data_IF_571764129454
#
_entry.id   IF_571764129454
#
_cell.length_a   1.000
_cell.length_b   1.000
_cell.length_c   1.000
_cell.angle_alpha   90.00
_cell.angle_beta   90.00
_cell.angle_gamma   90.00
#
_symmetry.space_group_name_H-M   'P 1'
#
loop_
_entity.id
_entity.type
_entity.pdbx_description
1 polymer ?
#
# COMPACT_ATOMS: atom_id res chain seq x y z
N UNK A 1 5.24 2.30 -2.42
CA UNK A 1 5.46 1.15 -1.29
C UNK A 1 6.20 2.63 -0.43
N UNK A 2 6.04 2.50 0.73
CA UNK A 2 6.19 3.66 1.53
C UNK A 2 7.05 3.56 2.89
N UNK A 3 7.54 2.33 2.88
CA UNK A 3 8.65 1.86 3.56
C UNK A 3 9.08 0.43 4.15
N UNK A 4 10.08 -0.20 4.54
CA UNK A 4 10.27 -1.00 4.73
C UNK A 4 10.87 -1.26 6.35
N UNK A 5 10.30 -2.31 7.53
CA UNK A 5 10.73 -1.61 8.44
C UNK A 5 11.22 -3.77 9.62
N UNK A 6 12.45 -3.54 9.91
CA UNK A 6 12.83 -4.40 10.71
C UNK A 6 12.62 -4.75 11.67
N UNK A 7 12.13 -5.55 12.44
CA UNK A 7 11.50 -5.61 13.93
C UNK A 7 12.55 -6.91 14.46
N UNK A 8 13.49 -6.14 14.87
CA UNK A 8 14.77 -7.01 15.73
C UNK A 8 14.45 -7.71 16.97
N UNK A 9 13.14 -7.19 17.42
CA UNK A 9 12.79 -8.41 18.75
C UNK A 9 12.13 -9.60 17.86
N UNK A 10 11.47 -9.61 16.61
CA UNK A 10 10.70 -10.24 16.23
C UNK A 10 11.43 -11.15 14.83
N UNK A 11 12.51 -10.43 14.94
CA UNK A 11 13.53 -10.78 13.43
C UNK A 11 12.53 -10.73 12.08
N UNK A 12 11.76 -9.82 12.24
CA UNK A 12 10.35 -9.85 11.25
C UNK A 12 10.48 -8.86 10.11
N UNK A 13 10.45 -8.95 9.17
CA UNK A 13 10.87 -8.07 8.27
C UNK A 13 9.12 -7.21 7.89
N UNK A 14 8.44 -6.02 7.88
CA UNK A 14 6.93 -5.33 7.87
C UNK A 14 7.34 -4.47 6.55
N UNK A 15 6.45 -4.70 5.46
CA UNK A 15 6.01 -4.10 4.25
C UNK A 15 5.15 -2.59 4.43
N UNK A 16 4.99 -1.60 4.42
CA UNK A 16 4.46 -0.60 4.37
C UNK A 16 3.86 -0.23 2.75
N UNK A 17 3.26 -0.07 2.35
CA UNK A 17 1.96 0.30 1.28
C UNK A 17 1.39 0.90 0.93
N UNK A 18 1.13 2.16 0.57
CA UNK A 18 -0.06 2.55 0.37
C UNK A 18 -0.61 2.59 -1.29
N UNK A 19 -1.35 1.81 -1.61
CA UNK A 19 -2.31 2.01 -2.73
C UNK A 19 -3.39 2.75 -3.01
N UNK A 20 -2.27 4.17 -3.87
CA UNK A 20 -3.29 5.76 -3.97
C UNK A 20 -4.19 4.68 -5.15
N UNK A 21 -5.43 5.42 -4.99
CA UNK A 21 -6.51 5.19 -6.31
C UNK A 21 -7.58 6.61 -6.55
N UNK A 22 -7.38 6.77 -7.74
CA UNK A 22 -8.58 8.20 -7.86
C UNK A 22 -10.08 7.44 -8.08
N UNK A 23 -11.32 8.18 -8.00
CA UNK A 23 -12.53 7.78 -8.16
C UNK A 23 -12.80 7.06 -9.33
N UNK A 24 -11.73 7.65 -10.66
CA UNK A 24 -11.91 6.68 -11.97
C UNK A 24 -11.68 5.39 -12.28
N UNK A 25 -10.80 5.09 -11.06
CA UNK A 25 -9.97 4.05 -10.92
C UNK A 25 -11.10 2.63 -11.27
N UNK A 26 -11.90 2.74 -10.57
CA UNK A 26 -12.97 2.24 -9.87
C UNK A 26 -13.86 1.94 -11.26
N UNK A 27 -14.13 2.67 -12.04
CA UNK A 27 -15.05 2.68 -13.16
C UNK A 27 -14.62 2.71 -13.93
N UNK A 28 -13.17 2.49 -14.57
CA UNK A 28 -12.25 1.86 -15.42
C UNK A 28 -12.44 0.10 -16.11
N UNK A 29 -12.81 -0.24 -14.56
CA UNK A 29 -12.95 -1.53 -15.21
C UNK A 29 -14.18 -2.08 -15.63
N UNK A 30 -14.22 -3.19 -16.18
CA UNK A 30 -15.49 -3.61 -16.79
C UNK A 30 -16.94 -4.17 -15.76
N UNK A 31 -16.65 -4.41 -14.66
CA UNK A 31 -17.17 -4.80 -13.66
C UNK A 31 -16.83 -3.25 -12.42
N UNK A 32 -18.12 -2.48 -12.57
CA UNK A 32 -17.61 -1.60 -11.20
C UNK A 32 -16.95 -1.92 -9.49
N UNK A 33 -16.08 -2.41 -9.26
CA UNK A 33 -15.53 -2.26 -8.17
C UNK A 33 -15.62 -1.80 -6.91
N UNK A 34 -15.73 -2.21 -5.67
CA UNK A 34 -15.64 -1.82 -4.80
C UNK A 34 -14.20 -1.32 -3.88
N UNK A 35 -14.00 -0.54 -2.90
CA UNK A 35 -13.02 -0.32 -2.68
C UNK A 35 -12.30 -1.66 -1.68
N UNK A 36 -13.34 -2.17 -1.47
CA UNK A 36 -13.12 -3.70 -0.45
C UNK A 36 -12.78 -4.94 -1.90
N UNK A 37 -13.23 -4.92 -2.96
CA UNK A 37 -13.03 -5.58 -3.80
C UNK A 37 -11.33 -5.27 -4.27
N UNK A 38 -10.55 -4.34 -4.61
CA UNK A 38 -9.74 -3.79 -4.93
C UNK A 38 -8.93 -4.31 -4.12
N UNK A 39 -8.98 -3.92 -2.47
CA UNK A 39 -8.36 -4.63 -1.39
C UNK A 39 -8.02 -5.60 -1.26
N UNK A 40 -9.10 -6.79 -1.30
CA UNK A 40 -9.12 -8.29 -1.15
C UNK A 40 -7.96 -8.83 -2.70
N UNK A 41 -7.91 -8.39 -3.73
CA UNK A 41 -7.53 -8.71 -5.31
C UNK A 41 -6.15 -7.87 -4.87
N UNK A 42 -5.77 -6.77 -4.06
CA UNK A 42 -4.25 -6.68 -3.84
C UNK A 42 -3.90 -7.69 -2.75
N UNK A 43 -4.34 -7.89 -1.46
CA UNK A 43 -4.09 -8.70 -0.45
C UNK A 43 -3.77 -10.13 -1.49
N UNK A 44 -4.40 -10.71 -2.10
CA UNK A 44 -4.16 -12.00 -2.54
C UNK A 44 -3.19 -12.06 -4.20
N UNK A 45 -3.24 -10.83 -4.02
CA UNK A 45 -1.60 -10.25 -5.02
C UNK A 45 -0.62 -10.97 -4.40
N UNK A 46 -0.57 -10.39 -3.23
CA UNK A 46 0.68 -10.06 -2.39
C UNK A 46 0.89 -11.44 -1.06
N UNK A 47 -0.18 -11.99 -1.05
CA UNK A 47 -0.25 -13.64 -0.63
C UNK A 47 0.43 -14.61 -1.72
N UNK A 48 0.09 -14.35 -2.69
CA UNK A 48 0.39 -14.96 -3.63
C UNK A 48 1.72 -15.21 -4.27
N UNK A 49 2.65 -13.96 -4.18
CA UNK A 49 3.70 -13.46 -4.76
C UNK A 49 5.03 -13.91 -4.00
N UNK A 50 5.87 -15.24 -4.28
CA UNK A 50 7.45 -15.29 -4.07
C UNK A 50 8.35 -14.22 -4.19
N UNK A 51 8.75 -13.53 -2.59
CA UNK A 51 9.59 -12.41 -3.20
C UNK A 51 11.22 -12.81 -3.34
N UNK A 52 11.00 -13.98 -3.34
CA UNK A 52 12.94 -14.90 -3.13
C UNK A 52 13.71 -14.20 -1.83
N UNK A 53 14.39 -13.92 -1.78
CA UNK A 53 15.45 -13.68 -1.13
C UNK A 53 14.61 -12.25 0.00
N UNK A 54 14.28 -11.72 -0.58
CA UNK A 54 13.71 -10.32 0.23
C UNK A 54 12.47 -11.12 1.26
N UNK A 55 13.09 -11.71 2.63
CA UNK A 55 11.84 -11.75 3.78
C UNK A 55 10.81 -10.98 3.93
N UNK A 56 9.75 -11.30 3.14
CA UNK A 56 8.76 -10.40 3.14
C UNK A 56 7.31 -11.28 4.72
N UNK A 57 7.88 -11.02 5.98
CA UNK A 57 7.31 -11.29 7.21
C UNK A 57 5.86 -11.05 7.11
N UNK A 58 5.74 -9.49 6.87
CA UNK A 58 4.37 -8.90 6.93
C UNK A 58 4.58 -8.18 5.66
N UNK A 59 3.16 -7.80 5.89
CA UNK A 59 2.98 -6.56 4.73
C UNK A 59 1.52 -5.65 5.85
N UNK A 60 1.27 -4.56 5.16
CA UNK A 60 0.37 -3.53 5.47
C UNK A 60 0.37 -2.72 4.39
N UNK A 61 -0.95 -2.93 4.07
CA UNK A 61 -1.52 -2.10 2.72
C UNK A 61 -2.94 -1.21 3.14
N UNK A 62 -2.27 0.33 2.96
CA UNK A 62 -3.81 1.27 2.91
C UNK A 62 -3.87 2.02 2.15
N UNK A 63 -5.19 1.95 1.69
CA UNK A 63 -6.00 1.90 0.69
C UNK A 63 -6.26 4.09 0.78
N UNK A 64 -5.85 4.65 -0.23
CA UNK A 64 -5.86 6.41 -0.03
C UNK A 64 -6.72 6.65 -1.24
N UNK A 65 -7.76 7.24 -1.38
CA UNK A 65 -8.28 7.69 -2.24
C UNK A 65 -7.94 9.30 -2.45
N UNK A 66 -7.05 9.56 -3.43
CA UNK A 66 -6.95 11.10 -4.32
C UNK A 66 -7.43 11.63 -5.17
N UNK A 67 -7.22 13.33 -5.27
CA UNK A 67 -8.10 13.94 -6.70
C UNK A 67 -6.57 13.63 -7.40
N UNK A 68 -6.01 13.34 -8.02
CA UNK A 68 -4.67 12.94 -9.13
C UNK A 68 -4.64 14.22 -10.10
N UNK A 69 -5.60 14.69 -10.27
CA UNK A 69 -5.59 16.02 -10.97
C UNK A 69 -5.82 17.40 -10.52
N UNK A 70 -5.56 17.52 -8.93
CA UNK A 70 -5.02 17.95 -7.87
C UNK A 70 -3.55 18.87 -8.17
N UNK A 71 -3.54 20.02 -8.27
CA UNK A 71 -1.63 20.26 -8.05
C UNK A 71 -1.46 20.29 -7.16
N UNK A 72 -1.80 20.46 -6.31
CA UNK A 72 -1.27 19.70 -4.52
C UNK A 72 -1.05 18.23 -4.51
N UNK A 73 -1.82 17.26 -5.30
CA UNK A 73 -1.32 15.73 -5.44
C UNK A 73 -0.11 15.77 -5.83
N UNK A 74 0.93 14.99 -4.64
CA UNK A 74 1.81 14.30 -4.96
C UNK A 74 1.88 13.07 -4.58
N UNK A 75 2.36 12.28 -5.46
CA UNK A 75 2.82 10.90 -5.02
C UNK A 75 3.23 10.62 -3.85
N UNK A 76 4.06 10.55 -2.96
CA UNK A 76 5.31 10.88 -2.01
C UNK A 76 4.86 11.79 -1.25
N UNK A 77 3.92 12.57 -1.31
CA UNK A 77 4.12 13.44 -0.37
C UNK A 77 4.31 13.22 1.25
N UNK A 78 5.16 13.94 2.06
CA UNK A 78 5.69 13.82 3.10
C UNK A 78 4.47 13.56 4.08
N UNK A 79 3.43 13.80 3.81
CA UNK A 79 2.03 13.44 5.05
C UNK A 79 1.93 11.63 5.31
N UNK A 80 2.29 11.37 4.31
CA UNK A 80 1.99 9.79 4.11
C UNK A 80 2.83 8.84 4.65
N UNK A 81 4.03 9.57 5.13
CA UNK A 81 5.24 8.91 5.72
C UNK A 81 5.14 9.01 7.66
N UNK A 82 4.06 9.98 8.01
CA UNK A 82 4.32 10.65 9.46
C UNK A 82 3.31 9.45 9.94
N UNK A 83 2.40 8.37 8.75
CA UNK A 83 2.12 7.27 9.79
C UNK A 83 2.38 5.64 9.65
N UNK A 84 3.89 6.05 9.60
CA UNK A 84 4.72 4.42 9.71
C UNK A 84 5.22 4.72 10.80
N UNK A 85 5.53 3.58 11.21
CA UNK A 85 6.34 3.15 12.85
C UNK A 85 8.20 4.22 12.76
N UNK A 86 7.80 5.38 13.75
CA UNK A 86 9.27 6.23 13.37
C UNK A 86 10.26 4.90 14.58
N UNK A 87 11.12 4.77 13.89
CA UNK A 87 12.76 3.95 14.32
C UNK A 87 13.10 5.88 15.10
N UNK A 88 12.73 6.21 16.52
CA UNK A 88 13.35 7.07 17.10
C UNK A 88 14.62 6.59 17.57
#
# INVERSE_FOLDING_TARGET
>A
MRGVFFDDKSGAITWYIDCIYGESDFEKIAHRLTELDFAKALESYFDARDFGDYQLNYYEVRMQRVRRLSDHYDRDHYSYYESLPGYL
#
